data_IF_454739595578
#
_entry.id   IF_454739595578
#
_cell.length_a   1.000
_cell.length_b   1.000
_cell.length_c   1.000
_cell.angle_alpha   90.00
_cell.angle_beta   90.00
_cell.angle_gamma   90.00
#
_symmetry.space_group_name_H-M   'P 1'
#
loop_
_entity.id
_entity.type
_entity.pdbx_description
1 polymer ?
#
# COMPACT_ATOMS: atom_id res chain seq x y z
N UNK A 1 -16.30 2.70 -27.62
CA UNK A 1 -15.97 3.85 -27.19
C UNK A 1 -15.65 3.18 -25.76
N UNK A 2 -14.40 3.10 -25.19
CA UNK A 2 -14.17 2.92 -24.10
C UNK A 2 -14.17 3.70 -23.16
N UNK A 3 -15.07 3.54 -22.16
CA UNK A 3 -15.29 4.61 -20.82
C UNK A 3 -13.86 5.39 -20.37
N UNK A 4 -13.99 6.66 -19.97
CA UNK A 4 -12.49 7.32 -19.26
C UNK A 4 -13.18 8.08 -18.28
N UNK A 5 -14.37 8.17 -18.21
CA UNK A 5 -15.01 8.31 -16.71
C UNK A 5 -16.52 8.37 -16.50
N UNK A 6 -16.61 8.40 -15.47
CA UNK A 6 -18.46 8.31 -14.90
C UNK A 6 -19.75 9.28 -16.00
N UNK A 7 -18.93 10.34 -16.14
CA UNK A 7 -19.46 11.47 -16.85
C UNK A 7 -19.12 12.19 -18.29
N UNK A 8 -18.08 11.48 -19.02
CA UNK A 8 -18.35 11.50 -20.54
C UNK A 8 -18.60 12.32 -21.49
N UNK A 9 -17.95 13.19 -21.91
CA UNK A 9 -18.51 13.97 -22.87
C UNK A 9 -17.47 13.90 -24.11
N UNK A 10 -18.05 13.43 -25.55
CA UNK A 10 -17.57 13.38 -26.36
C UNK A 10 -17.50 14.38 -27.88
N UNK A 11 -16.74 14.59 -28.59
CA UNK A 11 -16.57 16.12 -29.14
C UNK A 11 -15.83 15.37 -30.50
N UNK A 12 -16.03 14.19 -31.17
CA UNK A 12 -15.22 13.79 -32.34
C UNK A 12 -14.41 12.87 -31.81
N UNK A 13 -13.27 13.21 -31.99
CA UNK A 13 -11.77 11.96 -31.66
C UNK A 13 -11.48 12.37 -30.25
N UNK A 14 -11.97 13.12 -29.57
CA UNK A 14 -11.71 14.12 -28.10
C UNK A 14 -13.25 13.30 -27.35
N UNK A 15 -12.71 12.81 -26.02
CA UNK A 15 -13.53 12.74 -24.86
C UNK A 15 -12.83 13.02 -23.74
N UNK A 16 -13.80 13.66 -23.25
CA UNK A 16 -13.04 14.75 -21.60
C UNK A 16 -14.43 14.67 -20.29
N UNK A 17 -13.61 14.28 -19.14
CA UNK A 17 -14.71 14.40 -18.29
C UNK A 17 -14.21 15.04 -17.05
N UNK A 18 -14.58 14.49 -16.02
CA UNK A 18 -14.60 15.30 -14.89
C UNK A 18 -13.83 13.87 -13.86
N UNK A 19 -12.59 13.81 -13.40
CA UNK A 19 -12.02 12.65 -12.68
C UNK A 19 -12.06 13.16 -11.09
N UNK A 20 -12.71 12.09 -10.12
CA UNK A 20 -12.28 12.24 -8.83
C UNK A 20 -10.62 12.25 -8.39
N UNK A 21 -9.86 11.66 -9.43
CA UNK A 21 -8.91 11.53 -9.22
C UNK A 21 -7.70 12.58 -9.81
N UNK A 22 -7.07 13.11 -9.55
CA UNK A 22 -6.39 14.71 -10.24
C UNK A 22 -4.94 14.56 -10.27
N UNK A 23 -4.35 13.55 -10.82
CA UNK A 23 -2.84 13.72 -11.33
C UNK A 23 -3.10 15.07 -11.65
N UNK A 24 -1.39 15.26 -12.44
CA UNK A 24 -0.88 16.20 -13.61
C UNK A 24 -0.13 14.70 -14.56
N UNK A 25 -0.89 14.31 -15.65
CA UNK A 25 -0.42 13.55 -17.16
C UNK A 25 -0.31 13.99 -17.91
N UNK A 26 0.30 13.67 -19.10
CA UNK A 26 0.13 13.82 -20.16
C UNK A 26 0.63 12.32 -21.03
N UNK A 27 -0.08 11.76 -20.90
CA UNK A 27 0.42 10.04 -21.93
C UNK A 27 0.00 9.79 -23.35
N UNK A 28 1.05 9.40 -23.74
CA UNK A 28 0.77 8.87 -24.92
C UNK A 28 0.71 7.49 -25.16
N UNK A 29 -0.37 6.32 -25.79
CA UNK A 29 -0.12 5.24 -25.14
C UNK A 29 -0.63 4.94 -26.70
N UNK A 30 -0.12 3.79 -27.30
CA UNK A 30 -0.54 2.92 -28.46
C UNK A 30 -1.55 2.17 -28.43
N UNK A 31 -2.21 2.19 -26.92
CA UNK A 31 -2.90 1.09 -27.27
C UNK A 31 -2.40 -0.66 -27.51
N UNK A 32 -4.02 -1.39 -27.30
CA UNK A 32 -2.89 -2.86 -27.39
C UNK A 32 -3.32 -3.77 -26.48
N UNK A 33 -3.21 -4.88 -26.49
CA UNK A 33 -3.41 -5.92 -25.29
C UNK A 33 -4.89 -6.30 -25.27
N UNK A 34 -5.23 -7.12 -24.58
CA UNK A 34 -6.29 -7.86 -24.62
C UNK A 34 -7.80 -7.06 -23.74
N UNK A 35 -7.12 -6.04 -23.31
CA UNK A 35 -8.24 -5.10 -22.29
C UNK A 35 -8.04 -3.77 -22.56
N UNK A 36 -7.11 -3.08 -23.88
CA UNK A 36 -6.34 -1.53 -24.14
C UNK A 36 -7.24 -0.78 -25.28
N UNK A 37 -7.59 -0.01 -25.50
CA UNK A 37 -7.98 0.99 -26.63
C UNK A 37 -7.18 0.50 -27.93
N UNK A 38 -7.67 0.42 -29.04
CA UNK A 38 -7.38 -0.11 -30.20
C UNK A 38 -6.38 0.83 -31.37
N UNK A 39 -6.44 2.47 -30.12
CA UNK A 39 -6.01 3.53 -31.26
C UNK A 39 -4.59 3.65 -30.16
N UNK A 40 -4.09 4.58 -31.04
CA UNK A 40 -2.87 5.57 -30.49
C UNK A 40 -4.13 6.24 -29.69
N UNK A 41 -3.79 7.19 -28.24
CA UNK A 41 -4.51 8.01 -27.94
C UNK A 41 -3.09 8.90 -26.87
N UNK A 42 -3.84 10.23 -26.97
CA UNK A 42 -2.82 11.25 -26.30
C UNK A 42 -4.08 11.29 -25.11
N UNK A 43 -3.61 11.32 -23.62
CA UNK A 43 -4.64 11.50 -22.40
C UNK A 43 -4.17 12.23 -21.65
N UNK A 44 -4.66 13.03 -21.36
CA UNK A 44 -4.20 14.65 -20.13
C UNK A 44 -5.07 14.85 -19.09
N UNK A 45 -4.11 14.71 -18.17
CA UNK A 45 -5.43 14.97 -16.66
C UNK A 45 -4.33 16.34 -16.59
N UNK A 46 -5.19 17.28 -15.82
CA UNK A 46 -4.87 18.55 -15.15
C UNK A 46 -6.09 19.14 -14.43
N UNK A 47 -6.45 19.41 -13.25
CA UNK A 47 -7.09 20.45 -12.50
C UNK A 47 -8.41 19.13 -12.47
N UNK A 48 -8.21 17.85 -12.21
CA UNK A 48 -9.27 17.32 -12.00
C UNK A 48 -10.26 16.92 -13.29
N UNK A 49 -9.71 17.91 -14.60
CA UNK A 49 -10.19 17.07 -15.68
C UNK A 49 -9.30 16.27 -16.81
N UNK A 50 -9.87 15.35 -17.39
CA UNK A 50 -9.53 14.28 -18.18
C UNK A 50 -9.92 15.04 -19.38
N UNK A 51 -8.97 14.39 -20.11
CA UNK A 51 -9.30 14.65 -22.19
C UNK A 51 -8.25 13.82 -22.68
N UNK A 52 -9.06 12.80 -23.22
CA UNK A 52 -8.51 11.61 -24.57
C UNK A 52 -8.72 11.92 -25.54
N UNK A 53 -7.85 12.18 -26.39
CA UNK A 53 -7.74 12.04 -27.99
C UNK A 53 -7.38 11.27 -28.52
N UNK A 54 -8.29 10.61 -29.42
CA UNK A 54 -7.87 9.22 -30.31
C UNK A 54 -7.07 9.55 -31.72
N UNK A 55 -6.27 9.22 -31.55
CA UNK A 55 -5.19 9.18 -32.67
C UNK A 55 -5.18 8.34 -33.67
N UNK A 56 -4.57 8.95 -35.00
CA UNK A 56 -4.04 7.58 -36.07
C UNK A 56 -3.34 6.61 -35.53
N UNK A 57 -3.40 5.30 -35.88
CA UNK A 57 -2.16 4.39 -35.18
C UNK A 57 -1.16 4.19 -36.00
N UNK A 58 -0.30 5.32 -36.01
CA UNK A 58 0.83 5.61 -36.66
C UNK A 58 2.29 4.56 -35.74
N UNK A 59 1.97 4.09 -34.48
CA UNK A 59 3.23 3.80 -33.64
C UNK A 59 2.31 2.48 -33.23
N UNK A 60 2.77 1.12 -33.38
CA UNK A 60 2.43 -0.56 -33.29
C UNK A 60 2.60 -0.77 -31.84
N UNK A 61 1.73 -1.27 -30.97
CA UNK A 61 2.29 -1.82 -29.51
C UNK A 61 3.83 -2.58 -29.92
N UNK A 62 4.02 -2.69 -28.65
CA UNK A 62 5.09 -3.51 -28.18
C UNK A 62 4.30 -4.91 -28.48
N UNK A 63 5.33 -6.00 -28.69
CA UNK A 63 4.33 -7.24 -28.86
C UNK A 63 5.94 -8.52 -28.82
N UNK A 64 5.40 -9.80 -28.29
CA UNK A 64 6.66 -10.84 -28.33
C UNK A 64 5.61 -11.79 -28.70
N UNK A 65 6.38 -12.56 -29.53
CA UNK A 65 5.68 -14.16 -29.28
C UNK A 65 6.02 -15.45 -28.42
N UNK A 66 5.29 -16.10 -27.79
CA UNK A 66 5.73 -16.90 -26.78
C UNK A 66 5.29 -18.05 -27.46
N UNK A 67 6.13 -19.15 -27.64
CA UNK A 67 6.20 -20.27 -28.06
C UNK A 67 5.62 -21.32 -26.90
N UNK A 68 5.08 -21.83 -27.21
CA UNK A 68 4.17 -22.80 -26.38
C UNK A 68 3.84 -24.17 -26.62
N UNK A 69 4.78 -24.40 -27.84
CA UNK A 69 4.72 -25.57 -28.64
C UNK A 69 4.80 -27.43 -27.86
N UNK A 70 5.50 -26.80 -26.68
CA UNK A 70 6.43 -27.81 -25.65
C UNK A 70 5.28 -28.09 -24.75
N UNK A 71 4.53 -27.39 -24.36
CA UNK A 71 3.02 -27.47 -23.71
C UNK A 71 1.94 -28.77 -23.99
N UNK A 72 1.58 -29.65 -23.48
CA UNK A 72 0.90 -30.56 -23.74
C UNK A 72 -0.77 -29.77 -24.15
N UNK A 73 -0.63 -28.97 -23.49
CA UNK A 73 -1.89 -27.84 -23.45
C UNK A 73 -2.08 -26.71 -24.71
N UNK A 74 -1.07 -26.65 -25.79
CA UNK A 74 -0.39 -26.23 -26.59
C UNK A 74 -2.14 -25.68 -27.88
N UNK A 75 -2.19 -24.82 -27.92
CA UNK A 75 -2.91 -24.21 -29.73
C UNK A 75 -2.56 -25.04 -30.66
N UNK A 76 -3.45 -24.83 -31.75
CA UNK A 76 -3.41 -24.99 -33.13
C UNK A 76 -1.46 -24.81 -33.46
N UNK A 77 -1.90 -23.02 -33.09
CA UNK A 77 -0.91 -21.91 -33.40
C UNK A 77 0.71 -22.26 -32.79
N UNK A 78 0.50 -23.10 -32.19
CA UNK A 78 1.65 -23.44 -31.19
C UNK A 78 2.47 -22.35 -30.59
N UNK A 79 1.69 -21.14 -30.11
CA UNK A 79 2.20 -20.00 -29.50
C UNK A 79 1.21 -19.33 -29.87
N UNK A 80 1.49 -17.63 -28.87
CA UNK A 80 0.24 -16.55 -29.04
C UNK A 80 1.43 -15.39 -29.09
N UNK A 81 0.65 -14.36 -29.39
CA UNK A 81 1.43 -12.66 -29.66
C UNK A 81 0.89 -12.61 -28.03
N UNK A 82 1.81 -12.28 -27.15
CA UNK A 82 1.91 -11.44 -26.23
C UNK A 82 2.09 -10.30 -26.26
N UNK A 83 0.89 -8.96 -26.93
CA UNK A 83 0.60 -7.93 -27.21
C UNK A 83 0.63 -6.59 -25.55
N UNK A 84 1.52 -5.36 -25.75
CA UNK A 84 1.01 -4.52 -24.35
C UNK A 84 1.52 -2.95 -25.11
N UNK A 85 0.63 -2.32 -24.72
CA UNK A 85 0.23 -0.85 -24.91
C UNK A 85 2.33 -0.19 -24.78
N UNK A 86 2.83 0.60 -25.79
CA UNK A 86 3.97 1.50 -25.32
C UNK A 86 3.26 3.04 -24.81
N UNK A 87 3.87 3.64 -24.15
CA UNK A 87 3.49 4.67 -23.33
C UNK A 87 4.61 5.64 -23.01
N UNK A 88 4.01 6.88 -23.66
CA UNK A 88 5.37 8.25 -23.59
C UNK A 88 4.93 8.78 -23.02
N UNK A 89 5.21 9.48 -21.59
CA UNK A 89 4.78 10.98 -21.10
C UNK A 89 5.43 10.63 -19.90
N UNK A 90 4.37 11.62 -18.65
CA UNK A 90 4.51 11.32 -17.33
C UNK A 90 3.33 11.57 -16.78
N UNK A 91 3.30 11.04 -15.68
CA UNK A 91 2.31 10.98 -14.27
C UNK A 91 2.42 11.43 -12.95
N UNK A 92 2.22 12.63 -12.95
CA UNK A 92 2.64 13.04 -11.49
C UNK A 92 1.16 13.11 -10.61
N UNK A 93 1.00 12.30 -9.33
CA UNK A 93 -0.23 12.11 -8.40
C UNK A 93 0.83 12.03 -6.53
N UNK A 94 0.13 13.15 -6.08
CA UNK A 94 0.73 12.78 -4.30
C UNK A 94 2.05 13.03 -4.21
N UNK A 95 2.81 13.47 -4.83
CA UNK A 95 4.30 13.57 -4.66
C UNK A 95 4.81 12.26 -5.47
N UNK A 96 4.32 11.43 -6.20
CA UNK A 96 4.75 10.37 -7.10
C UNK A 96 5.02 10.81 -8.57
N UNK A 97 6.51 10.74 -8.66
CA UNK A 97 6.52 11.32 -10.56
C UNK A 97 6.72 9.61 -11.09
N UNK A 98 5.88 9.51 -12.18
CA UNK A 98 5.84 8.46 -13.17
C UNK A 98 6.52 8.73 -14.23
N UNK A 99 7.25 8.07 -15.19
CA UNK A 99 8.13 8.57 -16.62
C UNK A 99 7.70 7.32 -17.21
N UNK A 100 6.93 7.35 -18.38
CA UNK A 100 6.71 6.33 -19.31
C UNK A 100 7.64 6.52 -20.59
N UNK A 101 8.60 5.36 -20.98
CA UNK A 101 9.69 5.58 -21.69
C UNK A 101 9.47 4.63 -23.02
N UNK A 102 8.08 4.17 -23.30
CA UNK A 102 8.07 2.85 -23.95
C UNK A 102 7.55 1.19 -23.25
N UNK A 103 7.24 0.22 -23.83
CA UNK A 103 6.31 -0.83 -23.59
C UNK A 103 5.93 -0.74 -21.73
N UNK A 104 4.57 -1.07 -21.24
CA UNK A 104 4.07 -1.24 -20.20
C UNK A 104 3.60 -2.68 -20.11
N UNK A 105 4.86 -3.98 -19.54
CA UNK A 105 4.09 -5.11 -19.78
C UNK A 105 4.21 -5.83 -18.24
N UNK A 106 4.04 -5.15 -17.36
CA UNK A 106 3.71 -5.63 -16.25
C UNK A 106 4.64 -6.27 -15.82
N UNK A 107 6.00 -6.48 -16.26
CA UNK A 107 7.22 -7.16 -15.47
C UNK A 107 8.74 -6.40 -15.79
N UNK A 108 9.35 -6.30 -14.69
CA UNK A 108 10.38 -5.53 -14.32
C UNK A 108 11.20 -5.52 -15.45
N UNK A 109 11.92 -6.14 -15.84
CA UNK A 109 12.86 -6.83 -17.32
C UNK A 109 12.38 -5.67 -18.52
N UNK A 110 10.98 -5.69 -18.61
CA UNK A 110 10.75 -5.40 -20.23
C UNK A 110 9.57 -4.12 -20.08
N UNK A 111 9.32 -3.75 -19.04
CA UNK A 111 8.50 -2.44 -19.17
C UNK A 111 9.61 -1.29 -18.87
N UNK A 112 9.40 -0.57 -19.85
CA UNK A 112 10.17 0.61 -19.86
C UNK A 112 9.35 2.01 -18.93
N UNK A 113 9.48 1.82 -17.80
CA UNK A 113 9.35 2.85 -16.94
C UNK A 113 10.59 3.57 -16.17
N UNK A 114 10.60 5.00 -15.63
CA UNK A 114 11.49 5.42 -14.51
C UNK A 114 10.08 5.87 -13.65
N UNK A 115 10.65 5.73 -12.14
CA UNK A 115 9.33 6.41 -11.02
C UNK A 115 10.50 6.70 -10.15
N UNK A 116 9.86 8.03 -9.02
CA UNK A 116 10.49 8.52 -8.26
C UNK A 116 9.71 9.13 -7.43
N UNK A 117 9.52 9.48 -6.03
CA UNK A 117 8.92 9.98 -5.37
C UNK A 117 9.52 11.16 -4.94
N UNK A 118 8.76 12.56 -4.76
CA UNK A 118 9.43 13.36 -4.87
C UNK A 118 10.10 13.73 -3.78
N UNK A 119 11.13 14.60 -3.33
CA UNK A 119 11.89 14.51 -2.33
C UNK A 119 11.14 15.07 -0.97
N UNK A 120 10.61 16.35 -1.51
CA UNK A 120 10.26 17.22 -0.70
C UNK A 120 8.49 17.17 -0.60
N UNK A 121 7.72 16.33 -0.61
CA UNK A 121 6.49 15.46 -0.52
C UNK A 121 6.47 14.33 0.58
N UNK A 122 7.68 13.57 1.03
CA UNK A 122 8.14 12.68 1.39
C UNK A 122 8.51 13.11 3.25
N UNK A 123 8.09 12.25 3.63
CA UNK A 123 8.63 11.74 5.40
C UNK A 123 9.37 10.79 5.43
N UNK A 124 10.48 11.46 5.98
CA UNK A 124 11.68 10.44 6.10
C UNK A 124 11.35 9.77 7.73
N UNK A 125 11.66 8.56 8.05
CA UNK A 125 11.42 8.21 9.27
C UNK A 125 13.20 7.92 9.73
N UNK A 126 12.85 8.63 11.08
CA UNK A 126 13.38 8.98 12.24
C UNK A 126 14.18 8.42 13.32
N UNK A 127 12.78 7.50 13.58
CA UNK A 127 13.06 6.38 14.79
C UNK A 127 11.77 5.31 14.77
N UNK A 128 11.88 4.54 15.66
CA UNK A 128 11.46 3.60 15.99
C UNK A 128 11.60 2.85 17.21
N UNK A 129 10.19 3.72 18.23
CA UNK A 129 10.73 3.05 19.64
C UNK A 129 9.48 2.57 20.16
N UNK A 130 9.80 0.96 20.92
CA UNK A 130 8.99 0.69 21.73
C UNK A 130 8.68 0.97 23.64
N UNK A 131 7.77 0.92 23.86
CA UNK A 131 7.39 1.25 25.16
C UNK A 131 6.96 -0.09 26.30
N UNK A 132 7.26 0.09 27.34
CA UNK A 132 6.69 -1.28 28.27
C UNK A 132 5.25 -0.89 28.72
N UNK A 133 4.90 -1.75 29.43
CA UNK A 133 3.59 -2.08 29.92
C UNK A 133 3.23 -0.88 30.85
N UNK A 134 4.01 0.24 31.36
CA UNK A 134 3.33 0.95 32.17
C UNK A 134 3.36 2.53 31.29
N UNK A 135 4.03 2.62 29.76
CA UNK A 135 4.35 3.34 28.92
C UNK A 135 5.88 3.89 28.91
N UNK A 136 6.84 3.47 29.91
CA UNK A 136 7.89 3.87 29.89
C UNK A 136 8.73 3.39 28.64
N UNK A 137 9.50 3.94 28.34
CA UNK A 137 10.25 3.74 27.30
C UNK A 137 11.44 2.43 27.06
N UNK A 138 11.41 1.83 26.53
CA UNK A 138 11.93 0.30 26.12
C UNK A 138 12.91 0.69 25.79
N UNK A 139 12.71 1.09 24.42
CA UNK A 139 14.23 0.88 23.17
C UNK A 139 13.54 1.70 22.12
N UNK A 140 14.52 2.35 21.73
CA UNK A 140 15.05 3.33 20.72
C UNK A 140 15.47 2.64 19.31
N UNK A 141 15.15 2.52 17.88
CA UNK A 141 15.91 2.44 16.78
C UNK A 141 16.29 3.66 16.18
N UNK A 142 17.08 3.87 15.65
CA UNK A 142 17.30 5.48 15.05
C UNK A 142 17.54 4.51 13.65
N UNK A 143 16.98 5.70 12.85
CA UNK A 143 16.69 5.29 11.31
C UNK A 143 18.31 5.93 10.50
N UNK A 144 18.75 4.63 10.40
CA UNK A 144 20.33 4.64 9.56
C UNK A 144 20.77 5.12 8.38
N UNK A 145 21.26 5.98 7.78
CA UNK A 145 21.97 6.40 6.37
C UNK A 145 21.70 5.52 5.49
N UNK A 146 21.33 5.54 4.50
CA UNK A 146 20.94 4.95 2.97
C UNK A 146 22.12 4.16 2.79
N UNK A 147 22.19 2.64 2.50
CA UNK A 147 23.64 1.98 2.38
C UNK A 147 24.16 1.52 3.56
N UNK A 148 23.82 1.57 4.73
CA UNK A 148 24.46 1.03 5.99
C UNK A 148 23.76 -0.43 6.13
N UNK A 149 24.14 -1.79 5.27
CA UNK A 149 23.77 -2.94 5.56
C UNK A 149 24.44 -3.56 6.64
N UNK A 150 23.70 -3.91 7.91
CA UNK A 150 24.30 -4.82 8.85
C UNK A 150 23.83 -6.28 8.33
N UNK A 151 24.23 -7.33 8.49
CA UNK A 151 23.51 -8.38 7.88
C UNK A 151 22.52 -9.45 8.54
N UNK A 152 21.96 -9.15 9.61
CA UNK A 152 21.00 -9.04 10.61
C UNK A 152 20.48 -7.92 11.19
N UNK A 153 19.55 -6.93 10.75
CA UNK A 153 19.15 -5.98 11.43
C UNK A 153 17.17 -6.80 11.15
N UNK A 154 16.66 -7.32 10.78
CA UNK A 154 15.80 -7.76 10.85
C UNK A 154 15.58 -8.83 12.46
N UNK A 155 16.35 -9.62 11.75
CA UNK A 155 17.01 -10.66 13.50
C UNK A 155 17.02 -9.76 14.62
N UNK A 156 17.59 -8.82 14.90
CA UNK A 156 17.68 -7.74 15.92
C UNK A 156 16.59 -6.98 16.58
N UNK A 157 16.05 -6.84 15.50
CA UNK A 157 14.34 -5.92 15.54
C UNK A 157 13.33 -6.89 15.88
N UNK A 158 13.05 -8.13 15.84
CA UNK A 158 12.71 -9.28 15.71
C UNK A 158 12.92 -9.95 17.43
N UNK A 159 13.85 -9.98 17.98
CA UNK A 159 15.19 -10.58 18.81
C UNK A 159 14.35 -9.32 20.05
N UNK A 160 14.40 -7.68 20.03
CA UNK A 160 14.05 -6.77 20.30
C UNK A 160 12.44 -6.81 20.97
N UNK A 161 11.66 -6.91 19.66
CA UNK A 161 10.54 -6.84 19.79
C UNK A 161 9.70 -8.29 20.68
N UNK A 162 10.54 -9.34 21.13
CA UNK A 162 10.35 -10.54 21.28
C UNK A 162 10.81 -10.63 23.10
N UNK A 163 11.89 -9.40 23.66
CA UNK A 163 12.07 -9.41 24.42
C UNK A 163 11.35 -8.15 25.10
N UNK A 164 10.58 -7.19 24.51
CA UNK A 164 9.86 -6.01 24.52
C UNK A 164 8.23 -6.48 25.57
N UNK A 165 8.48 -5.95 26.86
CA UNK A 165 7.48 -6.32 28.33
C UNK A 165 5.78 -6.25 27.14
N UNK A 166 4.70 -7.21 26.87
CA UNK A 166 4.31 -7.34 26.49
C UNK A 166 2.74 -7.19 27.45
N UNK A 167 1.67 -6.88 27.01
CA UNK A 167 0.90 -6.75 27.86
C UNK A 167 -0.12 -8.00 26.42
N UNK A 168 -0.89 -9.19 27.67
CA UNK A 168 -2.10 -10.16 27.07
C UNK A 168 -2.69 -9.81 27.48
N UNK A 169 -4.69 -10.10 26.66
CA UNK A 169 -5.43 -9.22 26.86
C UNK A 169 -6.17 -11.01 26.39
N UNK A 170 -7.65 -11.51 26.87
CA UNK A 170 -8.58 -12.48 26.46
C UNK A 170 -9.82 -11.37 25.71
N UNK A 171 -9.91 -12.14 24.66
CA UNK A 171 -11.39 -11.68 24.29
C UNK A 171 -12.13 -12.48 23.91
N UNK A 172 -13.40 -12.76 23.15
CA UNK A 172 -14.35 -13.42 22.37
C UNK A 172 -14.52 -13.31 21.27
N UNK A 173 -14.23 -13.42 20.17
CA UNK A 173 -13.86 -13.05 18.85
C UNK A 173 -15.71 -13.76 18.53
N UNK A 174 -16.23 -13.12 17.24
CA UNK A 174 -17.47 -12.86 16.67
C UNK A 174 -18.20 -14.58 16.85
N UNK A 175 -17.43 -15.62 16.94
CA UNK A 175 -18.08 -16.98 16.89
C UNK A 175 -18.49 -17.45 18.65
N UNK A 176 -17.76 -16.38 19.57
CA UNK A 176 -17.49 -16.74 20.64
C UNK A 176 -16.29 -17.57 21.06
N UNK A 177 -15.51 -17.47 20.58
CA UNK A 177 -13.93 -18.39 20.52
C UNK A 177 -13.56 -17.11 21.68
N UNK A 178 -12.60 -17.47 22.85
CA UNK A 178 -11.43 -17.44 23.76
C UNK A 178 -10.77 -17.41 23.27
N UNK A 179 -9.99 -16.19 22.54
CA UNK A 179 -8.93 -16.10 21.39
C UNK A 179 -7.97 -14.89 22.67
N UNK A 180 -6.26 -14.85 22.50
CA UNK A 180 -5.58 -14.12 23.63
C UNK A 180 -5.11 -13.26 22.46
N UNK A 181 -4.83 -11.78 22.82
CA UNK A 181 -3.88 -10.69 22.07
C UNK A 181 -2.71 -10.45 22.69
N UNK A 182 -2.09 -10.52 22.40
CA UNK A 182 -1.03 -9.76 22.69
C UNK A 182 -0.61 -8.26 21.99
N UNK A 183 -0.08 -7.60 22.91
CA UNK A 183 -0.16 -6.05 22.95
C UNK A 183 1.24 -5.06 23.23
N UNK A 184 1.28 -4.33 22.35
CA UNK A 184 2.76 -3.54 22.07
C UNK A 184 2.72 -2.21 21.80
N UNK A 185 3.28 -1.18 22.54
CA UNK A 185 3.20 -0.23 21.77
C UNK A 185 4.54 0.28 21.55
N UNK A 186 4.53 0.68 20.08
CA UNK A 186 5.14 1.63 19.13
C UNK A 186 4.91 2.82 18.63
N UNK A 187 6.29 3.57 18.96
CA UNK A 187 6.27 4.94 18.07
C UNK A 187 7.25 4.99 17.20
N UNK A 188 6.50 5.75 15.84
CA UNK A 188 7.37 6.08 15.26
C UNK A 188 7.45 7.69 14.90
N UNK A 189 8.65 7.92 14.68
CA UNK A 189 8.60 9.68 14.04
C UNK A 189 8.78 9.62 12.94
N UNK A 190 8.61 10.72 12.56
CA UNK A 190 9.58 11.14 10.83
C UNK A 190 9.64 12.58 11.20
N UNK A 191 10.28 13.46 9.84
CA UNK A 191 10.72 14.49 9.20
C UNK A 191 10.34 15.01 8.16
N UNK A 192 9.49 16.03 7.78
CA UNK A 192 9.53 16.37 6.32
C UNK A 192 10.39 16.57 5.54
N UNK A 193 10.68 16.09 4.20
CA UNK A 193 11.58 16.13 3.72
C UNK A 193 12.89 14.93 3.48
N UNK A 194 13.00 14.63 2.30
CA UNK A 194 14.14 14.04 1.95
C UNK A 194 15.58 14.17 1.23
N UNK A 195 16.68 13.74 1.17
CA UNK A 195 17.84 14.27 0.01
C UNK A 195 18.02 15.52 0.59
N UNK A 196 18.11 16.26 -0.36
CA UNK A 196 18.64 17.87 -0.51
C UNK A 196 17.43 18.54 0.36
N UNK A 197 16.43 18.34 0.65
CA UNK A 197 15.34 18.52 0.83
C UNK A 197 14.72 18.46 2.29
N UNK A 198 15.70 17.71 3.24
CA UNK A 198 15.83 18.14 4.77
C UNK A 198 15.13 19.08 5.87
N UNK A 199 15.72 20.13 4.83
CA UNK A 199 15.30 21.47 5.59
C UNK A 199 14.15 22.19 5.45
N UNK A 200 13.09 21.21 4.72
CA UNK A 200 11.73 21.82 4.87
C UNK A 200 10.84 21.36 5.76
N UNK A 201 11.86 20.07 7.09
CA UNK A 201 11.68 19.91 8.23
C UNK A 201 11.61 20.78 9.26
N UNK A 202 11.94 22.04 9.24
CA UNK A 202 11.66 23.46 9.91
C UNK A 202 10.79 24.30 9.44
N UNK A 203 9.95 24.01 8.53
CA UNK A 203 8.51 24.86 8.91
C UNK A 203 7.39 23.34 8.54
N UNK A 204 7.62 22.62 9.44
CA UNK A 204 6.82 21.65 9.23
C UNK A 204 6.51 20.52 10.64
N UNK A 205 6.15 20.65 11.50
CA UNK A 205 6.22 19.99 12.54
C UNK A 205 6.04 18.47 12.08
N UNK A 206 7.21 17.91 13.45
CA UNK A 206 7.66 15.89 13.52
C UNK A 206 6.17 15.35 13.32
N UNK A 207 6.20 14.56 12.61
CA UNK A 207 5.05 13.71 12.36
C UNK A 207 5.46 12.56 13.61
N UNK A 208 4.54 12.40 14.82
CA UNK A 208 4.62 11.24 15.47
C UNK A 208 3.50 10.27 16.05
N UNK A 209 4.03 9.52 15.81
CA UNK A 209 2.42 8.21 15.53
C UNK A 209 2.99 7.26 16.91
N UNK A 210 2.14 7.30 17.43
CA UNK A 210 2.09 6.15 18.24
C UNK A 210 0.83 5.29 18.47
N UNK A 211 1.24 3.84 18.40
CA UNK A 211 0.11 3.11 17.67
C UNK A 211 0.30 1.33 18.39
N UNK A 212 -0.62 1.12 18.99
CA UNK A 212 -0.80 -0.21 19.95
C UNK A 212 -0.71 -1.27 18.51
N UNK A 213 0.60 -2.35 18.69
CA UNK A 213 0.35 -3.33 17.98
C UNK A 213 -0.51 -4.83 18.89
N UNK A 214 -1.11 -4.83 17.67
CA UNK A 214 -2.05 -6.08 18.49
C UNK A 214 -1.91 -7.69 17.44
N UNK A 215 -1.06 -8.65 18.11
CA UNK A 215 -1.07 -9.70 17.81
C UNK A 215 -2.16 -11.11 18.28
N UNK A 216 -2.63 -11.58 17.62
CA UNK A 216 -3.91 -12.97 17.76
C UNK A 216 -2.55 -14.47 17.83
N UNK A 217 -3.14 -15.10 18.98
CA UNK A 217 -3.06 -15.90 19.15
C UNK A 217 -3.40 -17.36 17.63
N UNK A 218 -4.20 -16.82 17.76
CA UNK A 218 -5.53 -17.54 16.33
C UNK A 218 -6.14 -16.34 15.09
N UNK A 219 -5.99 -16.58 14.27
CA UNK A 219 -6.88 -16.42 13.30
C UNK A 219 -7.93 -15.71 13.96
N UNK A 220 -8.41 -14.50 13.59
CA UNK A 220 -9.53 -13.89 14.22
C UNK A 220 -10.88 -13.11 12.83
N UNK A 221 -11.73 -13.07 13.21
CA UNK A 221 -13.14 -12.79 12.42
C UNK A 221 -13.68 -13.13 11.92
N UNK A 222 -14.61 -13.15 11.01
CA UNK A 222 -15.21 -14.03 9.74
C UNK A 222 -14.74 -14.64 9.14
N UNK A 223 -13.77 -14.62 8.67
CA UNK A 223 -12.77 -15.59 7.27
C UNK A 223 -11.98 -16.45 7.62
N UNK A 224 -12.15 -16.50 9.09
CA UNK A 224 -11.10 -17.61 9.63
C UNK A 224 -11.02 -19.22 9.04
N UNK A 225 -9.73 -19.94 8.59
CA UNK A 225 -9.78 -20.38 7.58
C UNK A 225 -9.59 -20.72 6.31
N UNK A 226 -10.11 -19.10 5.76
CA UNK A 226 -9.82 -18.72 4.08
C UNK A 226 -8.60 -18.53 4.16
N UNK A 227 -8.03 -19.10 2.82
CA UNK A 227 -6.59 -18.58 2.74
C UNK A 227 -6.41 -17.16 1.98
N UNK A 228 -7.38 -16.35 2.00
CA UNK A 228 -7.43 -15.06 1.71
C UNK A 228 -7.95 -14.60 3.11
N UNK A 229 -8.19 -14.97 3.97
CA UNK A 229 -9.18 -14.18 5.07
C UNK A 229 -8.87 -14.95 6.70
N UNK A 230 -9.27 -13.86 7.37
CA UNK A 230 -8.19 -14.07 9.20
C UNK A 230 -7.89 -13.25 9.05
N UNK A 231 -7.58 -12.52 10.25
CA UNK A 231 -6.37 -11.75 10.90
C UNK A 231 -5.72 -11.96 12.07
N UNK A 232 -4.25 -12.26 11.95
CA UNK A 232 -3.28 -12.56 12.75
C UNK A 232 -2.90 -11.54 13.40
N UNK A 233 -3.04 -10.05 13.05
CA UNK A 233 -2.26 -9.29 13.48
C UNK A 233 -2.68 -7.60 12.94
N UNK A 234 -3.02 -7.06 13.68
CA UNK A 234 -3.51 -5.48 13.41
C UNK A 234 -3.09 -4.63 14.33
N UNK A 235 -3.21 -3.08 14.15
CA UNK A 235 -2.90 -2.19 14.76
C UNK A 235 -3.78 -1.20 14.90
N UNK A 236 -3.84 -0.22 16.02
CA UNK A 236 -4.60 1.08 16.40
C UNK A 236 -3.73 2.17 16.80
N UNK A 237 -4.06 3.41 16.27
CA UNK A 237 -3.35 4.45 16.59
C UNK A 237 -4.33 4.85 17.90
N UNK A 238 -2.93 4.67 18.86
CA UNK A 238 -2.89 5.61 20.65
C UNK A 238 -3.67 7.00 20.84
N UNK A 239 -4.63 7.00 21.42
CA UNK A 239 -5.38 8.63 22.13
C UNK A 239 -3.88 9.11 22.89
N UNK A 240 -4.21 10.13 23.26
CA UNK A 240 -3.26 11.26 24.14
C UNK A 240 -3.55 10.37 25.65
N UNK A 241 -2.60 9.93 26.23
CA UNK A 241 -2.64 8.83 27.13
C UNK A 241 -3.01 7.51 27.53
N UNK A 242 -3.58 7.03 26.44
CA UNK A 242 -4.02 5.72 26.18
C UNK A 242 -3.00 4.91 26.84
N UNK A 243 -3.00 3.57 27.20
CA UNK A 243 -2.27 2.67 27.91
C UNK A 243 -2.60 1.34 26.85
N UNK A 244 -2.23 0.18 27.42
CA UNK A 244 -2.32 -1.19 26.38
C UNK A 244 -4.32 -1.45 26.64
N UNK A 245 -4.23 -1.47 27.87
CA UNK A 245 -5.97 -2.09 27.98
C UNK A 245 -7.04 -0.80 27.53
N UNK A 246 -6.65 0.65 27.98
CA UNK A 246 -7.69 1.67 27.22
C UNK A 246 -8.04 1.07 25.92
N UNK A 247 -6.82 0.96 25.57
CA UNK A 247 -6.45 1.05 23.90
C UNK A 247 -7.17 -0.55 23.54
N UNK A 248 -7.10 -1.72 23.69
CA UNK A 248 -7.57 -2.78 23.67
C UNK A 248 -9.00 -2.64 23.48
N UNK A 249 -9.49 -2.40 24.72
CA UNK A 249 -10.65 -2.42 25.23
C UNK A 249 -11.41 -1.75 24.01
N UNK A 250 -11.09 -0.07 23.85
CA UNK A 250 -11.64 0.44 22.74
C UNK A 250 -11.47 -0.26 21.45
N UNK A 251 -10.87 -0.57 21.24
CA UNK A 251 -10.65 -1.51 20.18
C UNK A 251 -11.64 -2.48 19.83
N UNK A 252 -12.10 -3.09 20.60
CA UNK A 252 -13.41 -4.64 21.07
C UNK A 252 -14.50 -3.55 21.10
N UNK A 253 -14.22 -2.74 21.50
CA UNK A 253 -16.10 -1.51 21.33
C UNK A 253 -16.25 -1.34 20.26
N UNK A 254 -15.10 -1.22 19.37
CA UNK A 254 -15.60 -0.44 17.90
C UNK A 254 -16.25 -1.65 16.67
N UNK A 255 -17.11 -1.30 16.17
CA UNK A 255 -17.59 -2.10 14.70
C UNK A 255 -16.72 -2.19 14.09
N UNK A 256 -15.94 -3.55 13.89
CA UNK A 256 -15.01 -4.05 12.97
C UNK A 256 -15.88 -4.72 11.54
N UNK A 257 -15.32 -4.14 10.49
CA UNK A 257 -15.86 -4.37 8.91
C UNK A 257 -15.31 -5.68 8.63
N UNK A 258 -15.78 -6.81 8.06
CA UNK A 258 -15.56 -8.04 6.80
C UNK A 258 -16.20 -7.37 5.91
N UNK A 259 -15.60 -8.42 4.82
CA UNK A 259 -15.91 -8.06 3.42
C UNK A 259 -17.48 -7.80 2.93
N UNK A 260 -18.48 -8.64 4.02
CA UNK A 260 -19.66 -8.90 3.59
C UNK A 260 -21.09 -8.59 4.87
N UNK A 261 -20.10 -8.30 5.82
CA UNK A 261 -20.64 -7.89 7.36
C UNK A 261 -20.18 -7.31 8.51
N UNK A 262 -20.58 -6.33 9.02
CA UNK A 262 -19.94 -5.93 10.01
C UNK A 262 -20.41 -7.01 11.41
N UNK A 263 -19.15 -7.07 12.48
CA UNK A 263 -18.62 -7.74 13.57
C UNK A 263 -18.09 -6.74 14.69
N UNK A 264 -18.52 -7.69 15.94
CA UNK A 264 -18.46 -7.05 17.15
C UNK A 264 -17.43 -8.02 18.12
N UNK A 265 -16.29 -7.62 18.90
CA UNK A 265 -15.91 -8.58 19.50
C UNK A 265 -15.86 -8.32 20.77
N UNK A 266 -15.67 -9.61 22.17
CA UNK A 266 -15.84 -8.77 23.31
C UNK A 266 -14.63 -8.71 24.50
N UNK A 267 -14.52 -7.71 24.61
CA UNK A 267 -13.31 -7.39 25.78
C UNK A 267 -13.31 -8.23 27.16
N UNK A 268 -12.80 -9.26 27.31
CA UNK A 268 -12.89 -10.06 28.60
C UNK A 268 -11.99 -9.52 29.66
N UNK A 269 -10.96 -9.79 29.86
CA UNK A 269 -9.49 -8.97 30.80
C UNK A 269 -8.20 -9.09 30.57
N UNK A 270 -7.58 -8.68 31.66
CA UNK A 270 -5.79 -8.72 31.26
C UNK A 270 -5.72 -10.36 31.76
N UNK A 271 -4.72 -10.88 31.07
CA UNK A 271 -4.22 -12.34 31.39
C UNK A 271 -3.24 -11.76 32.24
N UNK A 272 -2.85 -11.99 33.37
CA UNK A 272 -1.60 -11.97 34.34
C UNK A 272 -0.87 -13.02 34.22
N UNK A 273 0.34 -12.88 33.28
CA UNK A 273 1.31 -13.51 33.06
C UNK A 273 1.92 -14.02 34.70
N UNK A 274 1.43 -15.59 35.45
CA UNK A 274 1.43 -16.12 36.26
C UNK A 274 3.32 -16.30 35.78
N UNK A 275 4.89 -15.36 37.09
CA UNK A 275 5.38 -15.69 37.24
C UNK A 275 6.73 -17.06 36.96
#
# INVERSE_FOLDING_TARGET
MTRLTDHDTSFGPLTFGRSSWRPWCLVFSTGGGCEGHPHNSLTAYAFGWVARLNLPTRMKPWRRWVDTSHYNWKGSSGGYWDEYPREYGFSLSDGFLQVFLGAQTHDSVTTQSWCTHLPWTQWRHIRHSLFDEKGDHFWTEWSRPSGFKLRDNWTVRYAVKKECPAVVFEFDDYDGKRIKATTRIEEREWHFGEGWFKWLSLFRSRKIRRSLDIEFSEEVGPEKGSWKGGTTGTGIDLLPGELHEDAFRRYCDQEHRAKYRKYTIQYIGRVEQSA
#
